data_IF_621730635457
#
_entry.id   IF_621730635457
#
_cell.length_a   1.000
_cell.length_b   1.000
_cell.length_c   1.000
_cell.angle_alpha   90.00
_cell.angle_beta   90.00
_cell.angle_gamma   90.00
#
_symmetry.space_group_name_H-M   'P 1'
#
loop_
_entity.id
_entity.type
_entity.pdbx_description
1 polymer ?
#
# COMPACT_ATOMS: atom_id res chain seq x y z
N UNK A 1 -12.16 -8.62 20.21
CA UNK A 1 -12.46 -8.38 18.75
C UNK A 1 -14.50 -8.41 19.56
N UNK A 2 -15.14 -7.16 19.87
CA UNK A 2 -15.95 -7.67 20.12
C UNK A 2 -17.08 -6.93 19.48
N UNK A 3 -18.31 -7.66 19.02
CA UNK A 3 -19.20 -7.06 18.16
C UNK A 3 -20.59 -6.98 19.14
N UNK A 4 -20.87 -5.85 19.05
CA UNK A 4 -22.64 -4.80 19.89
C UNK A 4 -23.46 -4.82 18.83
N UNK A 5 -24.72 -5.94 19.06
CA UNK A 5 -25.79 -5.63 18.66
C UNK A 5 -26.21 -5.86 16.83
N UNK A 6 -27.23 -6.90 16.72
CA UNK A 6 -27.65 -6.81 15.53
C UNK A 6 -28.36 -5.67 14.63
N UNK A 7 -27.88 -5.52 13.69
CA UNK A 7 -28.69 -4.25 12.44
C UNK A 7 -27.11 -3.62 11.72
N UNK A 8 -25.97 -4.02 12.34
CA UNK A 8 -24.95 -3.29 11.67
C UNK A 8 -23.57 -3.83 12.20
N UNK A 9 -22.71 -4.76 11.66
CA UNK A 9 -21.86 -5.30 11.91
C UNK A 9 -20.65 -4.42 12.24
N UNK A 10 -20.81 -4.21 14.02
CA UNK A 10 -18.96 -3.56 14.19
C UNK A 10 -18.29 -4.04 14.39
N UNK A 11 -17.48 -3.17 13.60
CA UNK A 11 -16.35 -4.02 14.40
C UNK A 11 -14.96 -3.03 14.62
N UNK A 12 -14.31 -3.98 15.97
CA UNK A 12 -13.04 -2.82 16.69
C UNK A 12 -11.97 -3.68 15.71
N UNK A 13 -11.06 -2.15 15.68
CA UNK A 13 -9.91 -2.35 14.67
C UNK A 13 -9.11 -2.04 15.95
N UNK A 14 -7.72 -2.41 16.22
CA UNK A 14 -7.01 -2.46 16.88
C UNK A 14 -6.93 -0.56 17.29
N UNK A 15 -7.75 0.15 16.59
CA UNK A 15 -7.64 1.80 16.89
C UNK A 15 -8.73 2.04 17.28
N UNK A 16 -10.16 1.67 17.05
CA UNK A 16 -11.12 1.65 16.49
C UNK A 16 -12.31 1.18 16.67
N UNK A 17 -13.71 1.43 16.57
CA UNK A 17 -15.09 1.17 15.99
C UNK A 17 -15.92 1.54 14.92
N UNK A 18 -16.14 0.54 13.57
CA UNK A 18 -16.67 0.79 12.11
C UNK A 18 -18.01 -0.22 11.54
N UNK A 19 -18.57 -0.33 10.91
CA UNK A 19 -19.90 -0.31 10.92
C UNK A 19 -19.94 -0.68 9.12
N UNK A 20 -20.29 -2.11 9.00
CA UNK A 20 -20.79 -2.78 7.63
C UNK A 20 -19.40 -2.74 6.81
N UNK A 21 -19.86 -3.65 5.59
CA UNK A 21 -18.57 -3.42 4.51
C UNK A 21 -17.16 -2.67 4.98
N UNK A 22 -16.84 -2.82 5.46
CA UNK A 22 -15.91 -1.94 5.78
C UNK A 22 -15.16 -1.26 4.73
N UNK A 23 -15.05 -0.04 4.64
CA UNK A 23 -13.92 0.77 3.58
C UNK A 23 -13.36 1.74 5.26
N UNK A 24 -12.36 0.95 5.20
CA UNK A 24 -11.77 1.88 6.69
C UNK A 24 -10.02 2.13 6.98
N UNK A 25 -9.73 2.94 7.00
CA UNK A 25 -7.91 3.70 6.73
C UNK A 25 -7.55 3.35 7.89
N UNK A 26 -7.09 2.14 7.88
CA UNK A 26 -6.30 1.41 8.85
C UNK A 26 -4.95 2.30 9.23
N UNK A 27 -3.93 2.92 8.34
CA UNK A 27 -3.35 3.24 8.06
C UNK A 27 -3.67 5.50 7.91
N UNK A 28 -2.93 5.98 8.14
CA UNK A 28 -2.98 7.78 7.68
C UNK A 28 -1.39 7.88 7.50
N UNK A 29 -1.35 7.64 5.74
CA UNK A 29 -0.69 8.30 4.89
C UNK A 29 -0.75 10.26 4.99
N UNK A 30 -0.92 10.65 5.85
CA UNK A 30 -1.72 12.16 5.51
C UNK A 30 -0.56 13.04 4.90
N UNK A 31 -0.59 12.49 3.56
CA UNK A 31 0.58 12.98 2.66
C UNK A 31 0.34 14.60 2.43
N UNK A 32 -1.51 15.18 2.68
CA UNK A 32 -1.58 16.54 2.65
C UNK A 32 -2.03 16.54 4.79
N UNK A 33 -0.98 18.59 4.70
CA UNK A 33 -1.17 19.00 6.05
C UNK A 33 -0.70 18.35 7.23
N UNK A 34 0.25 17.28 7.40
CA UNK A 34 0.86 17.29 8.88
C UNK A 34 2.10 18.05 8.58
N UNK A 35 3.07 18.96 8.93
CA UNK A 35 4.34 19.56 9.43
C UNK A 35 4.81 18.36 10.41
N UNK A 36 5.89 17.98 9.83
CA UNK A 36 6.66 17.87 8.46
C UNK A 36 5.78 16.95 7.81
N UNK A 37 6.11 17.15 6.03
CA UNK A 37 5.13 16.56 5.10
C UNK A 37 5.34 15.03 5.37
N UNK A 38 4.31 14.41 5.05
CA UNK A 38 4.73 12.69 5.25
C UNK A 38 5.08 12.21 3.45
N UNK A 39 4.96 13.34 2.74
CA UNK A 39 5.44 12.45 1.62
C UNK A 39 7.09 11.58 1.26
N UNK A 40 6.62 10.36 0.94
CA UNK A 40 7.92 9.81 0.89
C UNK A 40 8.46 9.55 2.43
N UNK A 41 7.92 8.90 2.86
CA UNK A 41 8.15 8.07 4.31
C UNK A 41 7.54 7.22 4.63
N UNK A 42 7.55 5.87 5.78
CA UNK A 42 6.79 5.23 6.19
C UNK A 42 5.41 5.33 6.83
N UNK A 43 4.75 4.23 5.93
CA UNK A 43 3.02 5.04 6.83
C UNK A 43 3.38 4.84 8.33
N UNK A 44 2.45 5.71 8.67
CA UNK A 44 1.87 5.66 10.58
C UNK A 44 0.53 4.89 10.23
N UNK A 45 0.62 4.57 11.69
CA UNK A 45 -0.67 4.20 12.43
C UNK A 45 -1.69 5.34 12.42
N UNK A 46 -2.89 5.10 12.23
CA UNK A 46 -4.22 6.40 11.67
C UNK A 46 -4.31 6.28 13.39
N UNK A 47 -4.84 7.71 13.58
CA UNK A 47 -4.89 8.55 14.34
C UNK A 47 -6.78 8.03 15.30
N UNK A 48 -6.12 7.53 16.47
CA UNK A 48 -7.45 7.05 17.29
C UNK A 48 -8.86 7.53 16.78
N UNK A 49 -9.97 6.78 17.03
CA UNK A 49 -10.91 7.72 17.09
C UNK A 49 -12.02 7.12 18.05
N UNK A 50 -13.09 8.38 18.69
CA UNK A 50 -13.72 7.46 19.88
C UNK A 50 -15.36 7.61 19.23
N UNK A 51 -15.59 7.75 18.07
CA UNK A 51 -17.00 7.91 17.21
C UNK A 51 -16.75 6.38 16.42
N UNK A 52 -18.08 5.74 16.44
CA UNK A 52 -18.37 4.89 15.07
C UNK A 52 -17.94 5.88 13.55
N UNK A 53 -16.89 5.07 12.63
CA UNK A 53 -16.85 5.38 11.57
C UNK A 53 -17.50 4.85 10.64
N UNK A 54 -18.09 6.16 9.71
CA UNK A 54 -19.15 5.17 8.74
C UNK A 54 -18.26 4.33 7.28
N UNK A 55 -18.40 3.49 7.08
CA UNK A 55 -17.60 2.25 6.06
C UNK A 55 -18.24 1.81 4.99
N UNK A 56 -19.40 2.20 4.68
CA UNK A 56 -20.27 2.10 3.60
C UNK A 56 -19.80 1.79 2.33
N UNK A 57 -19.15 2.96 2.08
CA UNK A 57 -18.57 3.67 0.62
C UNK A 57 -16.99 3.76 0.80
N UNK A 58 -16.88 3.07 -0.78
CA UNK A 58 -14.48 3.21 -1.00
C UNK A 58 -14.64 4.35 -0.39
N UNK A 59 -13.32 4.61 0.18
CA UNK A 59 -12.21 5.85 -0.12
C UNK A 59 -11.89 5.90 -1.01
N UNK A 60 -10.95 7.20 -1.17
CA UNK A 60 -10.22 7.76 -2.44
C UNK A 60 -8.75 6.71 -2.48
N UNK A 61 -9.06 7.08 -3.99
CA UNK A 61 -7.60 6.09 -4.72
C UNK A 61 -6.63 6.82 -4.56
N UNK A 62 -5.52 6.00 -4.77
CA UNK A 62 -4.04 6.59 -4.20
C UNK A 62 -3.65 7.19 -5.81
N UNK A 63 -2.81 8.71 -5.68
CA UNK A 63 -3.17 9.11 -7.01
C UNK A 63 -1.90 8.42 -7.99
N UNK A 64 -2.17 8.46 -9.26
CA UNK A 64 -1.52 7.27 -10.15
C UNK A 64 -1.52 7.59 -11.97
N UNK A 65 -0.57 7.80 -12.75
CA UNK A 65 -0.77 7.93 -14.14
C UNK A 65 -1.65 7.37 -14.68
N UNK A 66 -2.17 5.53 -14.22
CA UNK A 66 -2.83 4.67 -14.88
C UNK A 66 -4.07 4.98 -14.00
N UNK A 67 -4.72 5.61 -12.35
CA UNK A 67 -5.49 5.82 -12.24
C UNK A 67 -6.43 7.11 -12.47
N UNK A 68 -5.75 8.19 -12.66
CA UNK A 68 -6.26 9.33 -13.79
C UNK A 68 -6.96 9.34 -14.88
N UNK A 69 -7.34 8.38 -15.30
CA UNK A 69 -8.18 8.28 -16.55
C UNK A 69 -9.94 7.77 -16.09
N UNK A 70 -10.25 7.50 -15.02
CA UNK A 70 -11.24 7.49 -14.66
C UNK A 70 -12.06 8.10 -13.77
N UNK A 71 -13.68 8.15 -13.34
CA UNK A 71 -14.40 8.80 -12.41
C UNK A 71 -13.92 9.04 -11.01
N UNK A 72 -12.85 8.18 -10.56
CA UNK A 72 -12.44 8.06 -9.15
C UNK A 72 -12.01 9.30 -8.61
N UNK A 73 -12.43 9.43 -7.03
CA UNK A 73 -12.25 10.25 -6.55
C UNK A 73 -10.46 10.25 -6.29
N UNK A 74 -9.42 11.01 -6.56
CA UNK A 74 -8.24 10.89 -6.23
C UNK A 74 -7.82 11.66 -4.48
N UNK A 75 -6.89 10.87 -3.91
CA UNK A 75 -6.11 11.74 -2.81
C UNK A 75 -4.83 11.31 -2.67
N UNK A 76 -4.03 12.07 -1.93
CA UNK A 76 -3.05 11.35 -1.46
C UNK A 76 -3.00 10.80 -0.18
N UNK A 77 -4.82 11.32 0.83
CA UNK A 77 -4.93 10.68 2.03
C UNK A 77 -5.51 9.56 1.19
N UNK A 78 -4.90 8.35 0.98
CA UNK A 78 -5.45 7.44 0.30
C UNK A 78 -5.53 5.67 0.92
N UNK A 79 -4.54 5.51 2.04
CA UNK A 79 -4.33 4.33 2.73
C UNK A 79 -5.45 3.36 3.40
N UNK A 80 -6.80 3.08 2.50
CA UNK A 80 -7.83 2.47 2.78
C UNK A 80 -7.56 1.03 2.23
N UNK A 81 -8.37 0.45 3.55
CA UNK A 81 -8.79 -1.09 3.38
C UNK A 81 -10.08 -1.40 3.26
N UNK A 82 -10.67 -2.12 2.11
CA UNK A 82 -11.96 -2.80 2.19
C UNK A 82 -12.21 -4.32 2.78
N UNK A 83 -12.94 -4.61 3.11
CA UNK A 83 -13.22 -5.71 4.20
C UNK A 83 -14.87 -5.91 3.85
N UNK A 84 -15.24 -7.65 3.08
CA UNK A 84 -16.10 -8.23 3.14
C UNK A 84 -16.19 -9.25 3.77
N UNK A 85 -17.27 -9.20 4.16
CA UNK A 85 -17.67 -10.82 5.45
C UNK A 85 -19.02 -11.21 5.22
N UNK A 86 -19.50 -11.94 5.88
CA UNK A 86 -20.80 -12.72 5.79
C UNK A 86 -20.83 -13.10 7.80
N UNK A 87 -20.01 -13.22 7.81
CA UNK A 87 -19.65 -13.11 9.69
C UNK A 87 -20.67 -12.59 10.51
N UNK A 88 -21.80 -13.61 11.10
CA UNK A 88 -22.52 -13.10 11.81
C UNK A 88 -21.96 -12.16 13.24
N UNK A 89 -21.08 -12.78 13.29
CA UNK A 89 -19.84 -12.25 14.85
C UNK A 89 -18.40 -12.66 14.47
N UNK A 90 -17.66 -12.19 15.60
CA UNK A 90 -16.51 -12.53 15.63
C UNK A 90 -16.02 -13.84 16.10
N UNK A 91 -16.78 -14.75 16.62
CA UNK A 91 -17.07 -16.43 17.38
C UNK A 91 -17.32 -16.85 15.79
N UNK A 92 -17.44 -16.75 14.87
CA UNK A 92 -17.38 -17.41 13.01
C UNK A 92 -16.04 -18.12 12.89
N UNK A 93 -14.89 -17.17 13.30
CA UNK A 93 -13.70 -17.61 12.93
C UNK A 93 -13.27 -17.73 11.44
N UNK A 94 -13.53 -17.41 10.64
CA UNK A 94 -13.73 -17.19 9.24
C UNK A 94 -12.19 -17.28 8.79
N UNK A 95 -11.71 -17.88 8.02
CA UNK A 95 -10.08 -17.62 7.19
C UNK A 95 -10.02 -15.92 6.43
N UNK A 96 -9.14 -15.86 6.63
CA UNK A 96 -9.03 -14.72 6.03
C UNK A 96 -7.60 -13.89 4.96
N UNK A 97 -8.80 -14.25 3.67
CA UNK A 97 -8.01 -13.55 2.29
C UNK A 97 -7.88 -12.41 1.91
N UNK A 98 -6.35 -12.21 2.29
CA UNK A 98 -5.91 -10.63 1.83
C UNK A 98 -5.48 -10.46 0.08
N UNK A 99 -5.64 -9.30 -0.52
CA UNK A 99 -5.60 -9.21 -1.89
C UNK A 99 -4.66 -8.27 -1.77
N UNK A 100 -3.31 -8.52 -2.22
CA UNK A 100 -2.72 -7.32 -2.84
C UNK A 100 -3.19 -6.83 -4.49
N UNK A 101 -3.68 -5.55 -4.62
CA UNK A 101 -3.90 -4.65 -5.93
C UNK A 101 -2.98 -5.18 -6.92
N UNK A 102 -3.08 -5.65 -7.96
CA UNK A 102 -1.89 -5.63 -9.25
C UNK A 102 -1.70 -4.19 -9.24
N UNK A 103 -1.01 -3.95 -9.89
CA UNK A 103 -0.06 -2.78 -10.75
C UNK A 103 -1.13 -2.20 -11.75
N UNK A 104 -0.88 -0.85 -11.68
CA UNK A 104 -2.49 -0.40 -12.96
C UNK A 104 -3.74 -0.51 -12.29
N UNK A 105 -3.66 -0.99 -11.32
CA UNK A 105 -4.86 -1.21 -10.77
C UNK A 105 -5.61 -0.20 -9.16
N UNK A 106 -6.34 -0.19 -8.80
CA UNK A 106 -6.70 0.38 -7.79
C UNK A 106 -7.90 -0.99 -6.79
N UNK A 107 -8.01 -0.63 -5.57
CA UNK A 107 -8.95 -1.35 -4.73
C UNK A 107 -10.11 -1.40 -4.89
N UNK A 108 -10.37 -0.24 -5.61
CA UNK A 108 -12.04 -0.54 -5.74
C UNK A 108 -12.75 -1.03 -7.36
N UNK A 109 -10.91 -1.23 -7.93
CA UNK A 109 -11.76 -1.63 -9.70
C UNK A 109 -12.76 -2.98 -9.07
N UNK A 110 -13.90 -3.09 -10.19
CA UNK A 110 -15.09 -3.81 -10.05
C UNK A 110 -14.87 -5.19 -9.49
N UNK A 111 -14.21 -5.48 -10.47
CA UNK A 111 -13.45 -6.81 -10.40
C UNK A 111 -12.46 -7.59 -9.43
N UNK A 112 -12.36 -6.68 -8.77
CA UNK A 112 -12.39 -7.01 -7.05
C UNK A 112 -12.66 -6.90 -6.30
N UNK A 113 -14.00 -6.93 -6.22
CA UNK A 113 -15.10 -7.06 -5.29
C UNK A 113 -15.04 -8.34 -4.42
N UNK A 114 -14.94 -7.84 -3.33
CA UNK A 114 -15.31 -9.36 -1.93
C UNK A 114 -16.06 -10.08 -1.80
N UNK A 115 -17.77 -9.79 -2.43
CA UNK A 115 -18.74 -10.14 -2.25
C UNK A 115 -18.69 -11.31 -2.65
N UNK A 116 -18.68 -12.12 -3.51
CA UNK A 116 -18.34 -13.63 -4.20
C UNK A 116 -17.20 -13.91 -3.00
N UNK A 117 -16.25 -13.41 -2.50
CA UNK A 117 -15.25 -14.53 -1.54
C UNK A 117 -16.60 -14.73 -0.04
N UNK A 118 -16.95 -13.36 0.24
CA UNK A 118 -17.63 -13.21 1.75
C UNK A 118 -18.37 -14.20 1.31
N UNK A 119 -19.33 -14.28 0.62
CA UNK A 119 -20.61 -15.74 -0.02
C UNK A 119 -20.04 -16.88 0.73
N UNK A 120 -18.34 -17.49 0.30
CA UNK A 120 -18.41 -18.41 0.32
C UNK A 120 -17.46 -18.48 2.22
N UNK A 121 -18.07 -17.81 3.19
CA UNK A 121 -17.59 -17.78 4.30
C UNK A 121 -15.80 -17.44 4.31
N UNK A 122 -15.65 -16.79 3.37
CA UNK A 122 -14.12 -16.10 3.78
C UNK A 122 -14.17 -14.92 3.66
N UNK A 123 -13.58 -13.84 4.88
CA UNK A 123 -12.82 -12.88 5.26
C UNK A 123 -12.10 -12.00 4.13
N UNK A 124 -12.50 -11.52 3.24
CA UNK A 124 -11.44 -11.36 2.04
C UNK A 124 -11.73 -9.46 2.08
N UNK A 125 -10.19 -9.25 2.16
CA UNK A 125 -9.48 -7.85 2.22
C UNK A 125 -8.50 -7.49 1.29
N UNK A 126 -9.07 -6.27 0.96
CA UNK A 126 -8.42 -5.57 -0.27
C UNK A 126 -7.57 -4.40 0.36
N UNK A 127 -6.67 -3.78 -0.46
CA UNK A 127 -6.73 -2.45 0.04
C UNK A 127 -5.39 -1.26 -0.89
N UNK A 128 -5.47 -0.09 -0.81
CA UNK A 128 -4.76 0.59 -1.42
C UNK A 128 -3.44 0.69 -0.81
N UNK A 129 -2.24 1.19 -1.93
CA UNK A 129 -0.89 1.47 -1.77
C UNK A 129 -0.64 2.69 -2.62
N UNK A 130 0.53 2.90 -2.45
CA UNK A 130 1.26 4.27 -3.03
C UNK A 130 1.85 3.33 -4.47
N UNK A 131 1.54 4.36 -5.22
CA UNK A 131 2.24 4.04 -6.61
C UNK A 131 3.11 5.22 -7.54
N UNK A 132 3.71 4.42 -8.18
CA UNK A 132 4.34 5.64 -9.62
C UNK A 132 5.41 6.52 -8.44
N UNK A 133 5.63 7.88 -8.85
CA UNK A 133 6.03 8.74 -8.13
C UNK A 133 6.23 9.00 -6.66
N UNK A 134 4.71 8.58 -5.85
CA UNK A 134 4.60 8.62 -4.90
C UNK A 134 4.58 7.02 -3.85
N UNK A 135 4.70 5.77 -4.69
CA UNK A 135 5.38 4.81 -3.82
C UNK A 135 6.74 4.45 -3.90
N UNK A 136 7.19 5.10 -5.40
CA UNK A 136 8.47 4.49 -5.49
C UNK A 136 9.87 5.53 -6.08
N UNK A 137 9.70 6.63 -5.26
CA UNK A 137 11.07 7.55 -5.95
C UNK A 137 11.68 7.33 -4.77
N UNK A 138 13.05 7.31 -5.16
CA UNK A 138 14.10 7.20 -4.35
C UNK A 138 15.18 8.31 -4.47
N UNK A 139 16.30 8.79 -3.73
CA UNK A 139 16.81 10.04 -3.53
C UNK A 139 17.74 9.94 -2.62
N UNK A 140 19.01 10.76 -2.74
CA UNK A 140 19.93 10.81 -1.83
C UNK A 140 19.60 11.41 -0.35
N UNK A 141 18.94 12.71 -0.39
CA UNK A 141 18.24 13.13 0.46
C UNK A 141 16.95 11.98 1.40
N UNK A 142 16.78 11.51 0.51
CA UNK A 142 15.55 10.29 1.46
C UNK A 142 16.35 9.52 2.03
N UNK A 143 16.97 9.18 1.24
CA UNK A 143 18.09 8.10 2.10
C UNK A 143 19.30 8.73 3.59
N UNK A 144 19.27 9.94 2.80
CA UNK A 144 19.98 11.05 4.46
C UNK A 144 19.09 10.85 5.28
N UNK A 145 17.35 11.16 4.93
CA UNK A 145 16.58 11.15 6.00
C UNK A 145 16.16 9.62 6.74
N UNK A 146 16.47 8.52 6.17
CA UNK A 146 16.18 7.20 6.41
C UNK A 146 17.44 6.66 7.41
N UNK A 147 18.25 7.55 6.93
CA UNK A 147 19.35 6.93 7.77
C UNK A 147 19.46 8.22 9.00
N UNK A 148 19.04 8.90 9.05
CA UNK A 148 19.33 9.43 10.02
C UNK A 148 17.57 9.13 11.33
N UNK A 149 16.35 9.07 10.61
CA UNK A 149 15.36 8.39 11.82
C UNK A 149 15.70 7.04 12.10
N UNK A 150 16.03 5.74 11.08
CA UNK A 150 15.69 4.88 11.33
C UNK A 150 17.43 3.64 11.36
N UNK A 151 18.36 4.44 10.84
CA UNK A 151 19.80 4.09 11.02
C UNK A 151 19.87 3.25 9.61
N UNK A 152 19.30 3.41 8.63
CA UNK A 152 19.23 2.69 7.42
C UNK A 152 19.66 3.87 6.44
N UNK A 153 20.35 3.82 5.38
CA UNK A 153 21.06 4.65 3.93
C UNK A 153 20.10 4.11 2.82
N UNK A 154 18.73 4.24 3.07
CA UNK A 154 17.53 3.34 1.97
C UNK A 154 16.70 4.12 1.44
N UNK A 155 16.05 4.78 0.29
CA UNK A 155 14.92 5.11 0.03
C UNK A 155 14.03 4.60 -1.02
N UNK A 156 12.78 4.36 -1.50
CA UNK A 156 11.95 4.36 -2.19
C UNK A 156 10.83 2.66 -1.29
N UNK A 157 10.65 1.92 -2.25
CA UNK A 157 9.79 0.89 -1.70
C UNK A 157 8.59 1.59 -0.25
N UNK A 158 7.91 3.25 -0.79
CA UNK A 158 7.01 3.32 0.22
C UNK A 158 5.52 2.74 -0.14
N UNK A 159 5.61 2.22 -1.17
CA UNK A 159 4.25 1.34 -1.45
C UNK A 159 4.22 0.28 -1.26
N UNK A 160 5.76 -0.67 -0.62
CA UNK A 160 5.96 -1.64 -0.07
C UNK A 160 5.66 -1.56 1.17
N UNK A 161 6.02 -0.97 1.51
CA UNK A 161 6.23 -0.43 3.03
C UNK A 161 4.61 0.28 3.47
N UNK A 162 3.68 0.23 2.74
CA UNK A 162 2.17 0.44 2.99
C UNK A 162 1.56 -0.70 2.68
N UNK A 163 2.13 -1.93 1.78
CA UNK A 163 1.44 -3.20 1.85
C UNK A 163 1.87 -4.00 2.86
N UNK A 164 3.19 -3.57 3.66
CA UNK A 164 3.78 -4.34 5.24
C UNK A 164 2.79 -3.71 5.99
N UNK A 165 2.09 -2.61 6.14
CA UNK A 165 1.01 -1.90 7.31
C UNK A 165 0.18 -2.60 7.26
N UNK A 166 -0.31 -2.37 6.43
CA UNK A 166 -1.70 -3.23 5.93
C UNK A 166 -1.95 -4.56 6.34
N UNK A 167 -0.75 -5.55 6.14
CA UNK A 167 -0.35 -6.98 6.56
C UNK A 167 -0.26 -7.38 7.89
N UNK A 168 0.30 -6.39 8.67
CA UNK A 168 0.61 -6.47 10.47
C UNK A 168 1.15 -7.67 10.51
N UNK A 169 0.88 -8.64 9.94
CA UNK A 169 1.73 -9.96 9.79
C UNK A 169 2.62 -9.13 8.78
N UNK A 170 3.79 -9.45 9.05
CA UNK A 170 5.33 -9.44 7.67
C UNK A 170 5.09 -10.04 6.78
N UNK A 171 3.90 -9.94 5.83
CA UNK A 171 4.11 -10.34 4.15
C UNK A 171 4.80 -9.46 3.49
N UNK A 172 6.27 -9.88 3.38
CA UNK A 172 6.55 -9.83 1.46
C UNK A 172 6.27 -11.04 1.32
N UNK A 173 5.65 -11.05 -0.28
CA UNK A 173 5.29 -12.55 -0.81
C UNK A 173 6.80 -12.34 -1.91
N UNK A 174 7.91 -13.26 -1.58
CA UNK A 174 8.89 -13.26 -1.86
C UNK A 174 8.86 -14.67 -3.18
N UNK A 175 7.79 -14.81 -3.62
CA UNK A 175 7.52 -16.50 -4.09
C UNK A 175 6.56 -16.67 -5.06
N UNK A 176 6.91 -15.59 -5.59
CA UNK A 176 5.56 -15.56 -6.97
C UNK A 176 6.78 -16.04 -8.42
N UNK A 177 6.75 -17.43 -8.48
CA UNK A 177 7.32 -18.03 -9.53
C UNK A 177 7.61 -17.07 -10.72
N UNK A 178 6.76 -16.18 -11.10
CA UNK A 178 6.56 -15.10 -11.96
C UNK A 178 6.79 -13.80 -11.86
N UNK A 179 7.45 -13.39 -10.92
CA UNK A 179 7.59 -12.15 -10.01
C UNK A 179 9.17 -11.57 -11.04
N UNK A 180 9.91 -12.68 -11.89
CA UNK A 180 10.25 -12.26 -12.67
C UNK A 180 9.75 -11.52 -14.33
N UNK A 181 8.51 -11.97 -14.47
CA UNK A 181 8.03 -12.08 -15.72
C UNK A 181 7.01 -11.20 -15.50
N UNK A 182 5.90 -10.82 -14.56
CA UNK A 182 4.46 -10.08 -15.01
C UNK A 182 5.00 -9.08 -13.09
N UNK A 183 5.67 -7.92 -12.70
CA UNK A 183 5.52 -7.18 -11.42
C UNK A 183 6.34 -8.06 -10.55
N UNK A 184 7.71 -7.33 -10.00
CA UNK A 184 8.44 -6.02 -10.47
C UNK A 184 9.82 -6.26 -10.38
N UNK A 185 10.22 -5.55 -11.48
CA UNK A 185 11.75 -5.16 -11.45
C UNK A 185 12.17 -4.73 -10.75
N UNK A 186 13.38 -4.84 -9.83
CA UNK A 186 13.95 -3.89 -9.15
C UNK A 186 14.90 -3.36 -9.29
N UNK A 187 15.71 -2.39 -9.14
CA UNK A 187 16.67 -1.43 -9.53
C UNK A 187 17.47 -1.45 -8.46
N UNK A 188 19.30 -1.00 -8.53
CA UNK A 188 20.04 -1.10 -7.53
C UNK A 188 20.05 0.51 -6.92
N UNK A 189 19.94 0.61 -5.49
CA UNK A 189 19.59 2.13 -4.88
C UNK A 189 20.64 3.03 -5.87
N UNK A 190 21.47 3.08 -6.15
CA UNK A 190 22.02 4.11 -6.76
C UNK A 190 21.30 4.31 -8.44
N UNK A 191 20.86 3.41 -9.23
CA UNK A 191 20.25 3.85 -9.89
C UNK A 191 18.36 4.40 -10.00
N UNK A 192 18.19 4.03 -8.71
CA UNK A 192 16.88 4.66 -8.31
C UNK A 192 17.44 5.94 -7.28
N UNK A 193 18.08 6.31 -6.97
CA UNK A 193 18.36 7.87 -6.57
C UNK A 193 18.57 8.89 -7.86
N UNK A 194 19.74 8.08 -8.76
CA UNK A 194 19.65 8.96 -10.39
C UNK A 194 18.53 9.10 -11.12
N UNK A 195 17.79 8.12 -11.03
CA UNK A 195 15.92 8.33 -11.45
C UNK A 195 15.44 9.14 -10.78
N UNK A 196 15.22 9.44 -9.75
CA UNK A 196 14.30 10.49 -8.63
C UNK A 196 15.07 11.85 -8.30
N UNK A 197 16.79 12.12 -8.96
CA UNK A 197 17.43 13.16 -9.07
C UNK A 197 17.01 13.57 -10.17
N UNK A 198 16.58 13.26 -11.46
CA UNK A 198 16.71 13.50 -12.83
C UNK A 198 14.67 13.82 -12.90
N UNK A 199 13.64 12.99 -11.98
CA UNK A 199 12.65 13.46 -11.68
C UNK A 199 12.37 14.38 -10.92
N UNK A 200 13.17 14.94 -9.51
CA UNK A 200 13.53 16.58 -9.18
C UNK A 200 13.93 17.56 -10.10
N UNK A 201 14.64 17.60 -10.81
CA UNK A 201 14.54 18.28 -11.96
C UNK A 201 13.88 18.40 -13.09
N UNK A 202 12.89 17.25 -13.27
CA UNK A 202 11.71 17.05 -14.15
C UNK A 202 11.11 18.38 -13.89
N UNK A 203 10.79 18.51 -12.44
CA UNK A 203 9.61 19.68 -11.96
C UNK A 203 10.31 20.41 -11.65
N UNK A 204 11.02 21.14 -11.89
CA UNK A 204 12.02 22.57 -12.15
C UNK A 204 12.39 22.73 -10.97
N UNK A 205 12.36 21.95 -9.49
CA UNK A 205 12.71 21.86 -8.20
C UNK A 205 14.17 21.25 -8.16
N UNK A 206 14.96 21.36 -6.78
CA UNK A 206 16.36 21.05 -6.75
C UNK A 206 15.92 20.66 -5.24
N UNK A 207 15.31 20.36 -4.79
CA UNK A 207 15.80 19.72 -3.80
C UNK A 207 14.10 19.09 -3.06
N UNK A 208 13.91 17.57 -1.98
CA UNK A 208 12.99 16.93 -1.67
C UNK A 208 12.26 17.87 -1.05
N UNK A 209 12.65 19.10 -0.28
CA UNK A 209 12.14 20.11 0.46
C UNK A 209 11.27 20.50 -0.61
N UNK A 210 12.04 20.91 -1.86
CA UNK A 210 10.75 21.69 -2.67
C UNK A 210 9.72 21.00 -3.47
N UNK A 211 9.87 19.70 -3.70
CA UNK A 211 9.61 18.59 -4.60
C UNK A 211 7.96 18.26 -3.49
N UNK A 212 8.30 18.23 -2.08
CA UNK A 212 6.78 17.85 -1.09
C UNK A 212 6.19 19.02 -1.35
N UNK A 213 6.22 20.23 -1.92
CA UNK A 213 5.59 21.43 -2.26
C UNK A 213 4.58 21.26 -3.53
N UNK A 214 5.21 20.74 -4.15
CA UNK A 214 4.81 20.35 -5.98
C UNK A 214 3.28 19.64 -5.84
N UNK A 215 2.29 20.19 -6.17
CA UNK A 215 0.74 19.83 -6.52
C UNK A 215 0.36 18.37 -6.73
N UNK A 216 -0.38 17.48 -6.21
CA UNK A 216 -0.46 16.16 -6.58
C UNK A 216 -0.45 15.79 -8.05
N UNK A 217 -1.61 16.96 -8.55
CA UNK A 217 -1.66 16.90 -9.98
C UNK A 217 -0.92 16.87 -11.28
N UNK A 218 -0.02 17.67 -10.20
CA UNK A 218 1.35 17.99 -10.73
C UNK A 218 2.58 16.99 -11.07
N UNK A 219 2.65 15.97 -9.85
CA UNK A 219 3.50 15.38 -9.63
C UNK A 219 3.25 14.03 -10.26
N UNK A 220 1.87 13.52 -10.38
CA UNK A 220 0.83 12.50 -10.97
C UNK A 220 1.69 11.95 -12.07
N UNK A 221 2.29 13.11 -12.88
CA UNK A 221 2.54 13.58 -14.31
C UNK A 221 4.30 12.88 -14.59
N UNK A 222 4.90 13.05 -13.42
CA UNK A 222 6.61 12.18 -13.14
C UNK A 222 6.64 11.59 -14.43
N UNK A 223 7.21 12.00 -15.92
CA UNK A 223 8.25 11.03 -16.51
C UNK A 223 9.24 10.41 -16.32
N UNK A 224 8.97 9.56 -15.24
CA UNK A 224 10.10 8.55 -14.56
C UNK A 224 9.72 7.26 -14.58
N UNK A 225 10.42 6.04 -14.90
CA UNK A 225 9.97 4.63 -14.53
C UNK A 225 10.39 4.64 -12.97
N UNK A 226 9.50 4.79 -12.12
CA UNK A 226 9.57 4.27 -10.68
C UNK A 226 9.46 2.83 -10.55
N UNK A 227 10.29 1.99 -9.58
CA UNK A 227 10.55 0.72 -9.90
C UNK A 227 11.30 0.10 -7.61
N UNK A 228 10.38 -0.95 -7.59
CA UNK A 228 11.02 -1.59 -6.15
C UNK A 228 13.02 -1.33 -6.13
N UNK A 229 12.86 -0.49 -4.82
CA UNK A 229 14.31 -0.55 -4.85
C UNK A 229 15.02 -1.75 -3.98
N UNK A 230 16.33 -2.33 -4.61
CA UNK A 230 17.40 -3.60 -3.69
C UNK A 230 18.04 -2.69 -2.22
N UNK A 231 16.97 -2.80 -1.30
CA UNK A 231 17.74 -2.59 -0.26
C UNK A 231 18.50 -3.55 1.23
N UNK A 232 18.43 -4.21 0.19
CA UNK A 232 19.26 -5.42 1.20
C UNK A 232 19.75 -6.82 0.17
N UNK A 233 19.18 -8.02 0.44
CA UNK A 233 19.42 -8.95 0.42
C UNK A 233 18.91 -9.25 -1.47
N UNK A 234 19.41 -9.92 -2.11
CA UNK A 234 18.93 -10.25 -3.85
C UNK A 234 17.81 -11.51 -3.83
N UNK A 235 16.88 -11.21 -4.26
CA UNK A 235 15.80 -12.49 -4.98
C UNK A 235 16.75 -13.85 -5.12
N UNK A 236 18.02 -13.84 -5.58
CA UNK A 236 19.01 -15.18 -5.87
C UNK A 236 19.11 -15.65 -4.54
N UNK A 237 19.97 -15.19 -3.51
CA UNK A 237 20.34 -15.40 -1.97
C UNK A 237 19.00 -15.18 -1.39
N UNK A 238 17.77 -14.97 -1.64
CA UNK A 238 17.03 -15.30 -0.83
C UNK A 238 15.98 -16.67 -1.37
N UNK A 239 16.34 -17.22 -2.24
CA UNK A 239 16.46 -18.66 -2.51
C UNK A 239 17.24 -19.87 -2.47
N UNK A 240 18.16 -19.16 -2.34
CA UNK A 240 19.59 -19.86 -1.46
C UNK A 240 19.35 -19.83 -0.31
N UNK A 241 19.20 -19.31 0.46
CA UNK A 241 18.65 -19.02 1.93
C UNK A 241 17.70 -19.73 2.55
N UNK A 242 16.90 -20.30 1.75
CA UNK A 242 15.58 -20.93 1.77
C UNK A 242 14.58 -19.62 2.53
N UNK A 243 13.14 -20.13 2.49
CA UNK A 243 12.07 -18.35 2.90
C UNK A 243 12.38 -18.50 4.35
N UNK A 244 11.90 -16.90 4.43
CA UNK A 244 11.62 -16.46 6.17
C UNK A 244 10.72 -17.19 6.53
N UNK A 245 9.45 -18.18 5.91
CA UNK A 245 8.89 -18.36 7.05
C UNK A 245 8.44 -20.03 6.13
N UNK A 246 8.18 -20.75 6.97
CA UNK A 246 7.56 -22.21 6.88
C UNK A 246 5.83 -22.66 6.68
N UNK A 247 5.59 -21.85 5.39
CA UNK A 247 4.20 -22.09 5.17
C UNK A 247 3.55 -23.11 4.22
N UNK A 248 2.87 -23.31 3.35
CA UNK A 248 1.85 -24.16 2.80
C UNK A 248 1.80 -22.85 1.61
N UNK A 249 2.49 -23.40 0.05
CA UNK A 249 2.21 -22.61 -0.74
C UNK A 249 1.36 -23.23 -1.70
N UNK A 250 0.43 -22.39 -2.61
CA UNK A 250 -0.18 -23.00 -3.80
C UNK A 250 -0.08 -21.76 -4.99
N UNK A 251 0.55 -21.89 -6.06
CA UNK A 251 1.12 -20.90 -7.13
C UNK A 251 0.96 -21.54 -8.16
N UNK A 252 0.53 -20.90 -9.21
CA UNK A 252 0.59 -21.26 -10.87
C UNK A 252 0.38 -20.40 -12.22
N UNK A 253 0.22 -20.64 -12.80
CA UNK A 253 0.09 -19.94 -14.24
C UNK A 253 -1.00 -19.93 -15.09
N UNK A 254 -1.58 -18.63 -15.79
CA UNK A 254 -2.27 -18.86 -16.80
C UNK A 254 -1.02 -19.91 -17.93
N UNK A 255 -1.96 -20.03 -18.78
CA UNK A 255 -1.00 -21.26 -20.40
C UNK A 255 -1.05 -20.43 -21.27
N UNK A 256 -1.42 -18.56 -21.16
CA UNK A 256 -0.80 -18.01 -22.21
C UNK A 256 0.41 -16.81 -22.21
#
# INVERSE_FOLDING_TARGET
MKVIGASSLLLLTQSSVASAALYDSVFRSNMVQEYPCNRWRPPRNASAWNSTRDAADYGTICPSVLTNTGDYNLSEDCLDLNIWSAAASVDAKLPVMIWSTPAISTARDAFLDGGGMAAQNVVYVNYNRRDGVFGFVAHPELSGEMLTEVGVHASGNWGILDQFAALQSGIRYPYDPLCSTLAENYVALATAEATGESAVVSFSVSSIAELREVDMDTLVFAMASFHSVLDGTTYLETLQSGPSNDVPLITGNTND
#
